data_IF_214291557782
#
_entry.id   IF_214291557782
#
_cell.length_a   1.000
_cell.length_b   1.000
_cell.length_c   1.000
_cell.angle_alpha   90.00
_cell.angle_beta   90.00
_cell.angle_gamma   90.00
#
_symmetry.space_group_name_H-M   'P 1'
#
loop_
_entity.id
_entity.type
_entity.pdbx_description
1 polymer ?
#
# COMPACT_ATOMS: atom_id res chain seq x y z
N UNK A 1 25.93 -17.04 -6.53
CA UNK A 1 26.09 -15.76 -7.24
C UNK A 1 25.56 -15.33 -8.20
N UNK A 2 24.90 -16.49 -9.10
CA UNK A 2 24.52 -16.21 -10.53
C UNK A 2 23.20 -16.22 -10.40
N UNK A 3 21.97 -15.84 -9.73
CA UNK A 3 20.53 -15.72 -9.18
C UNK A 3 20.59 -14.25 -9.57
N UNK A 4 21.44 -13.17 -9.40
CA UNK A 4 20.79 -11.86 -8.80
C UNK A 4 20.72 -11.21 -10.30
N UNK A 5 21.81 -11.39 -11.14
CA UNK A 5 21.63 -10.58 -12.42
C UNK A 5 20.68 -11.36 -13.58
N UNK A 6 20.49 -12.53 -13.81
CA UNK A 6 19.27 -12.79 -14.60
C UNK A 6 18.08 -11.73 -13.57
N UNK A 7 17.76 -12.31 -12.51
CA UNK A 7 16.51 -11.72 -11.65
C UNK A 7 16.05 -10.10 -12.43
N UNK A 8 17.19 -9.40 -12.11
CA UNK A 8 17.06 -7.34 -12.63
C UNK A 8 16.42 -7.71 -14.22
N UNK A 9 17.27 -8.57 -14.65
CA UNK A 9 16.39 -8.40 -16.57
C UNK A 9 14.91 -8.70 -16.97
N UNK A 10 14.60 -9.62 -16.17
CA UNK A 10 13.23 -10.57 -16.27
C UNK A 10 12.75 -9.36 -15.31
N UNK A 11 12.89 -8.88 -14.60
CA UNK A 11 11.78 -7.46 -13.61
C UNK A 11 12.08 -6.57 -14.74
N UNK A 12 12.71 -6.10 -15.22
CA UNK A 12 12.84 -5.31 -16.48
C UNK A 12 11.78 -5.44 -17.44
N UNK A 13 11.33 -6.34 -17.89
CA UNK A 13 10.42 -7.14 -19.16
C UNK A 13 9.37 -7.07 -18.25
N UNK A 14 9.21 -7.41 -17.13
CA UNK A 14 7.33 -7.73 -16.27
C UNK A 14 6.77 -6.39 -15.86
N UNK A 15 7.86 -5.28 -15.49
CA UNK A 15 7.69 -3.79 -14.98
C UNK A 15 7.14 -2.92 -15.68
N UNK A 16 6.01 -2.22 -15.17
CA UNK A 16 5.84 -1.08 -16.02
C UNK A 16 6.32 0.17 -15.56
N UNK A 17 6.23 1.40 -15.86
CA UNK A 17 6.73 2.85 -15.56
C UNK A 17 4.96 3.24 -15.45
N UNK A 18 4.49 3.74 -14.53
CA UNK A 18 3.00 4.90 -13.67
C UNK A 18 3.66 5.48 -13.19
N UNK A 19 2.60 7.01 -13.89
CA UNK A 19 2.64 8.02 -13.31
C UNK A 19 2.29 8.85 -11.90
N UNK A 20 2.07 8.81 -11.06
CA UNK A 20 1.37 9.07 -9.55
C UNK A 20 0.93 10.50 -9.96
N UNK A 21 -0.14 10.56 -9.47
CA UNK A 21 -0.68 11.75 -10.02
C UNK A 21 -1.61 12.95 -8.61
N UNK A 22 -1.90 11.70 -7.70
CA UNK A 22 -2.08 12.24 -6.64
C UNK A 22 -1.10 12.58 -5.47
N UNK A 23 -1.84 13.18 -4.65
CA UNK A 23 -0.84 13.61 -2.98
C UNK A 23 -1.00 12.33 -1.94
N UNK A 24 -2.01 11.34 -1.81
CA UNK A 24 -2.19 10.57 -1.02
C UNK A 24 -1.05 9.93 -0.87
N UNK A 25 0.21 9.78 -1.44
CA UNK A 25 1.50 8.89 -0.85
C UNK A 25 2.84 9.97 -0.76
N UNK A 26 2.20 10.99 -0.38
CA UNK A 26 3.06 11.99 0.22
C UNK A 26 3.74 11.53 1.83
N UNK A 27 4.74 11.93 2.17
CA UNK A 27 5.82 11.86 1.71
C UNK A 27 7.04 11.22 0.97
N UNK A 28 6.15 9.73 0.58
CA UNK A 28 7.42 9.08 -0.23
C UNK A 28 7.06 9.01 -1.19
N UNK A 29 6.13 9.24 -1.99
CA UNK A 29 6.07 9.58 -3.26
C UNK A 29 5.19 10.66 -3.72
N UNK A 30 5.85 11.75 -4.36
CA UNK A 30 5.56 13.12 -4.99
C UNK A 30 4.79 13.46 -5.80
N UNK A 31 3.54 13.91 -5.99
CA UNK A 31 2.78 13.95 -7.33
C UNK A 31 3.24 13.94 -8.55
N UNK A 32 2.92 13.77 -9.89
CA UNK A 32 3.69 13.74 -10.81
C UNK A 32 5.31 12.77 -11.36
N UNK A 33 5.18 12.36 -10.19
CA UNK A 33 6.67 11.03 -10.01
C UNK A 33 6.19 9.85 -10.78
N UNK A 34 7.26 9.50 -11.66
CA UNK A 34 7.46 7.75 -12.16
C UNK A 34 7.87 6.89 -11.14
N UNK A 35 6.82 6.25 -10.94
CA UNK A 35 7.34 4.76 -10.25
C UNK A 35 7.42 3.59 -11.64
N UNK A 36 8.21 2.55 -11.05
CA UNK A 36 8.22 1.44 -11.48
C UNK A 36 7.63 0.33 -10.14
N UNK A 37 6.53 -0.52 -11.10
CA UNK A 37 5.46 -1.50 -10.81
C UNK A 37 6.02 -2.39 -11.49
N UNK A 38 5.94 -3.57 -10.60
CA UNK A 38 7.03 -4.92 -10.61
C UNK A 38 5.99 -5.88 -10.65
N UNK A 39 5.31 -6.61 -11.75
CA UNK A 39 3.35 -7.54 -11.39
C UNK A 39 4.59 -9.02 -10.55
N UNK A 40 5.83 -8.98 -11.23
CA UNK A 40 6.60 -10.65 -10.87
C UNK A 40 7.09 -10.72 -9.12
N UNK A 41 6.99 -9.46 -8.38
CA UNK A 41 7.52 -9.82 -7.22
C UNK A 41 6.61 -10.30 -6.38
N UNK A 42 5.24 -10.41 -6.73
CA UNK A 42 4.41 -11.60 -6.11
C UNK A 42 3.91 -12.67 -6.83
N UNK A 43 4.79 -13.48 -7.38
CA UNK A 43 5.03 -14.54 -8.42
C UNK A 43 6.00 -15.37 -6.94
N UNK A 44 5.09 -16.18 -6.59
CA UNK A 44 5.60 -17.42 -5.40
C UNK A 44 5.22 -16.69 -3.94
N UNK A 45 5.09 -15.54 -4.09
CA UNK A 45 5.12 -15.10 -2.92
C UNK A 45 3.72 -13.98 -2.30
N UNK A 46 4.14 -13.64 -1.06
CA UNK A 46 2.90 -12.89 -0.76
C UNK A 46 3.04 -11.39 -0.48
N UNK A 47 2.32 -10.28 -0.67
CA UNK A 47 2.63 -8.90 -0.37
C UNK A 47 2.50 -8.77 1.26
N UNK A 48 4.22 -8.40 1.36
CA UNK A 48 4.63 -8.28 3.15
C UNK A 48 4.15 -6.62 3.48
N UNK A 49 3.95 -6.55 4.71
CA UNK A 49 3.49 -5.21 5.05
C UNK A 49 4.29 -4.31 5.13
N UNK A 50 4.46 -3.08 4.74
CA UNK A 50 4.59 -1.73 4.27
C UNK A 50 5.45 -1.84 2.94
N UNK A 51 4.92 -2.99 2.16
CA UNK A 51 4.95 -3.10 0.90
C UNK A 51 4.17 -1.61 0.01
N UNK A 52 4.54 -1.26 -0.79
CA UNK A 52 3.93 -0.14 -1.96
C UNK A 52 3.37 -1.05 -3.18
N UNK A 53 1.73 -1.13 -3.14
CA UNK A 53 1.30 -1.74 -4.20
C UNK A 53 0.51 -1.06 -5.23
N UNK A 54 0.18 -1.08 -6.40
CA UNK A 54 -0.69 -0.74 -7.09
C UNK A 54 -1.47 -1.85 -7.44
N UNK A 55 -3.23 -1.20 -7.39
CA UNK A 55 -4.30 -2.01 -7.12
C UNK A 55 -5.57 -1.08 -7.64
N UNK A 56 -6.24 -1.91 -8.12
CA UNK A 56 -7.82 -1.57 -8.50
C UNK A 56 -8.46 -1.14 -7.19
N UNK A 57 -8.93 0.36 -7.47
CA UNK A 57 -9.90 1.04 -6.40
C UNK A 57 -11.54 -0.27 -6.52
N UNK A 58 -11.80 -0.52 -5.17
CA UNK A 58 -12.64 -1.09 -5.31
C UNK A 58 -14.37 -0.64 -5.38
N UNK A 59 -14.06 1.15 -5.46
CA UNK A 59 -15.39 1.39 -5.81
C UNK A 59 -14.87 2.20 -7.23
N UNK A 60 -14.21 1.84 -8.11
CA UNK A 60 -13.70 2.62 -8.89
C UNK A 60 -12.82 1.42 -9.82
N UNK A 61 -13.82 0.21 -10.59
CA UNK A 61 -12.94 -0.77 -10.72
C UNK A 61 -12.31 -0.55 -12.09
N UNK A 62 -11.91 0.77 -13.02
CA UNK A 62 -11.33 1.04 -14.11
C UNK A 62 -10.70 1.98 -13.36
N UNK A 63 -9.98 2.41 -11.87
CA UNK A 63 -9.31 3.29 -11.72
C UNK A 63 -8.12 2.52 -11.15
N UNK A 64 -6.79 2.72 -11.16
CA UNK A 64 -5.90 2.46 -10.18
C UNK A 64 -5.33 3.22 -9.19
N UNK A 65 -5.35 2.80 -7.62
CA UNK A 65 -4.28 3.72 -7.45
C UNK A 65 -3.10 3.07 -6.84
N UNK A 66 -2.31 3.81 -6.03
CA UNK A 66 -1.10 3.13 -5.16
C UNK A 66 -1.11 3.49 -3.46
N UNK A 67 -0.85 2.84 -2.58
CA UNK A 67 -1.14 2.66 -1.25
C UNK A 67 -0.03 1.85 -0.81
N UNK A 68 0.11 1.65 0.64
CA UNK A 68 1.09 1.07 1.25
C UNK A 68 0.06 -0.19 1.55
N UNK A 69 0.86 -0.96 2.02
CA UNK A 69 -0.05 -2.22 3.01
C UNK A 69 0.30 -1.69 4.62
N UNK A 70 -0.48 -2.04 5.40
CA UNK A 70 -0.29 -1.78 7.00
C UNK A 70 -0.91 -3.12 7.34
N UNK A 71 -1.93 -3.33 7.41
CA UNK A 71 -2.36 -5.01 7.73
C UNK A 71 -2.62 -6.27 6.63
N UNK A 72 -2.26 -7.38 7.14
CA UNK A 72 -2.03 -8.67 6.68
C UNK A 72 -3.30 -9.27 6.70
N UNK A 73 -3.70 -10.42 6.24
CA UNK A 73 -4.79 -11.37 6.04
C UNK A 73 -4.35 -12.32 7.59
N UNK A 74 -5.36 -12.30 7.50
CA UNK A 74 -5.66 -12.59 9.44
C UNK A 74 -5.78 -12.20 10.86
N UNK A 75 -5.34 -10.81 10.56
CA UNK A 75 -4.89 -9.84 11.56
C UNK A 75 -6.12 -8.92 11.85
N UNK A 76 -5.98 -8.45 12.85
CA UNK A 76 -7.16 -7.55 13.69
C UNK A 76 -6.37 -6.23 13.31
N UNK A 77 -6.80 -5.43 12.37
CA UNK A 77 -5.90 -4.37 12.62
C UNK A 77 -6.79 -2.67 12.96
N UNK A 78 -5.98 -2.10 14.01
CA UNK A 78 -7.03 -0.64 14.66
C UNK A 78 -6.24 0.69 14.34
N UNK A 79 -6.52 1.50 13.48
CA UNK A 79 -6.32 2.84 13.52
C UNK A 79 -6.74 3.69 14.15
N UNK A 80 -5.97 4.34 15.68
CA UNK A 80 -6.88 5.41 15.94
C UNK A 80 -6.22 7.07 15.40
N UNK A 81 -6.34 7.86 16.03
CA UNK A 81 -5.70 10.12 15.68
C UNK A 81 -4.54 9.64 15.74
N UNK A 82 -3.60 8.60 16.36
CA UNK A 82 -2.01 8.76 16.14
C UNK A 82 -1.64 7.33 16.18
N UNK A 83 -2.33 6.48 16.15
CA UNK A 83 -1.59 4.91 16.12
C UNK A 83 -2.01 4.16 15.51
N UNK A 84 -0.98 2.91 14.69
CA UNK A 84 -1.71 2.45 13.90
C UNK A 84 -1.36 0.86 14.91
N UNK A 85 -2.56 -0.16 15.25
CA UNK A 85 -2.62 -1.42 16.41
C UNK A 85 -2.39 -2.76 15.24
N UNK A 86 -1.42 -3.53 15.59
CA UNK A 86 -1.71 -4.67 14.58
C UNK A 86 -1.99 -5.53 15.84
N UNK A 87 -3.04 -6.54 15.80
CA UNK A 87 -2.81 -7.40 16.86
C UNK A 87 -2.83 -6.97 18.64
N UNK A 88 -3.50 -5.69 18.70
CA UNK A 88 -3.22 -5.24 20.12
C UNK A 88 -1.61 -5.24 20.21
N UNK A 89 -0.86 -4.13 19.38
CA UNK A 89 0.37 -3.82 19.75
C UNK A 89 0.57 -2.42 18.28
N UNK A 90 1.34 -1.92 18.84
CA UNK A 90 1.70 -0.29 18.10
C UNK A 90 2.50 -0.90 17.19
N UNK A 91 2.24 -0.33 16.12
CA UNK A 91 3.32 -0.93 14.81
C UNK A 91 3.82 0.43 14.52
N UNK A 92 5.14 1.07 14.29
CA UNK A 92 5.69 2.62 14.34
C UNK A 92 5.57 2.40 12.63
N UNK A 93 5.50 3.80 12.31
CA UNK A 93 5.03 3.88 10.68
C UNK A 93 6.53 4.95 10.57
N UNK A 94 7.36 5.07 10.19
CA UNK A 94 8.58 5.78 9.90
C UNK A 94 8.13 6.92 9.06
N UNK A 95 7.42 6.23 8.03
CA UNK A 95 6.81 6.92 6.40
C UNK A 95 5.87 7.94 6.88
N UNK A 96 5.52 8.45 7.82
CA UNK A 96 4.30 9.22 8.14
C UNK A 96 4.76 10.42 9.02
N UNK A 97 4.51 11.57 8.20
CA UNK A 97 5.07 13.06 8.37
C UNK A 97 4.00 13.16 9.79
N UNK A 98 4.32 13.49 10.90
CA UNK A 98 3.81 13.90 12.02
C UNK A 98 3.71 15.22 11.74
N UNK A 99 2.47 16.11 11.11
CA UNK A 99 2.43 17.67 11.45
C UNK A 99 0.83 17.44 12.52
N UNK A 100 1.78 18.05 13.15
CA UNK A 100 0.80 17.67 14.71
C UNK A 100 -0.58 18.66 14.60
N UNK A 101 -0.84 19.39 13.05
CA UNK A 101 -2.27 20.49 13.20
C UNK A 101 -3.43 19.42 12.11
N UNK A 102 -2.49 18.38 11.07
CA UNK A 102 -3.42 17.65 10.45
C UNK A 102 -4.26 17.08 10.97
N UNK A 103 -5.67 16.58 10.73
CA UNK A 103 -6.90 16.08 10.99
C UNK A 103 -6.26 14.31 10.33
N UNK A 104 -5.90 13.04 10.96
CA UNK A 104 -5.18 12.20 10.16
C UNK A 104 -6.34 11.34 9.06
N UNK A 105 -7.73 12.22 8.86
CA UNK A 105 -8.79 11.63 8.65
C UNK A 105 -9.85 10.26 9.50
N UNK A 106 -10.27 9.49 8.55
CA UNK A 106 -11.19 8.36 9.55
C UNK A 106 -10.41 7.42 10.28
N UNK A 107 -10.85 7.16 11.33
CA UNK A 107 -10.70 6.34 12.22
C UNK A 107 -11.16 5.07 12.01
N UNK A 108 -10.63 3.54 12.62
CA UNK A 108 -11.73 2.10 12.50
C UNK A 108 -10.35 1.27 13.17
N UNK A 109 -11.47 0.15 12.74
CA UNK A 109 -11.17 -1.25 12.80
C UNK A 109 -11.49 -1.92 12.45
N UNK A 110 -10.74 -3.08 11.64
CA UNK A 110 -10.65 -4.17 10.67
C UNK A 110 -10.22 -5.54 11.19
N UNK A 111 -10.91 -6.22 10.50
CA UNK A 111 -10.38 -7.55 10.80
C UNK A 111 -10.12 -7.94 9.35
N UNK A 112 -9.05 -8.90 8.80
CA UNK A 112 -8.82 -8.52 7.54
C UNK A 112 -8.41 -10.67 7.22
N UNK A 113 -9.62 -10.17 6.13
CA UNK A 113 -9.61 -11.11 5.70
C UNK A 113 -8.64 -12.21 4.95
N UNK A 114 -8.90 -14.00 4.91
CA UNK A 114 -7.61 -14.62 4.28
C UNK A 114 -6.74 -14.56 3.52
N UNK A 115 -7.55 -13.96 2.16
CA UNK A 115 -7.02 -12.90 0.56
C UNK A 115 -6.97 -11.63 1.27
N UNK A 116 -7.27 -11.40 1.80
CA UNK A 116 -7.47 -9.28 1.75
C UNK A 116 -6.18 -9.31 2.29
N UNK A 117 -5.80 -7.34 2.30
CA UNK A 117 -4.74 -6.58 3.00
C UNK A 117 -5.29 -5.42 3.52
N UNK A 118 -5.29 -4.72 4.26
CA UNK A 118 -5.42 -3.39 4.38
C UNK A 118 -4.39 -2.17 4.01
N UNK A 119 -4.96 -1.57 2.89
CA UNK A 119 -4.16 -0.91 2.27
C UNK A 119 -4.36 1.15 2.76
N UNK A 120 -3.41 2.02 3.28
CA UNK A 120 -3.48 3.20 3.60
C UNK A 120 -2.42 4.18 2.76
N UNK A 121 -3.12 5.38 2.74
CA UNK A 121 -1.89 5.78 2.11
C UNK A 121 -0.90 6.74 3.34
N UNK A 122 0.34 7.27 2.66
CA UNK A 122 1.47 7.64 3.50
C UNK A 122 0.27 9.43 4.08
N UNK A 123 -0.23 10.16 3.06
CA UNK A 123 -0.49 11.14 3.61
C UNK A 123 -2.18 11.13 4.09
N UNK A 124 -2.28 10.65 5.52
CA UNK A 124 -3.20 9.78 6.04
C UNK A 124 -4.50 11.41 6.30
N UNK A 125 -3.84 12.50 5.92
CA UNK A 125 -5.13 13.48 5.82
C UNK A 125 -6.08 13.91 4.65
N UNK A 126 -5.37 13.44 3.30
CA UNK A 126 -6.12 13.66 2.34
C UNK A 126 -6.22 12.14 1.38
N UNK A 127 -5.69 10.79 1.62
CA UNK A 127 -5.84 9.77 1.04
C UNK A 127 -7.44 9.29 1.06
N UNK A 128 -7.61 8.84 0.17
CA UNK A 128 -9.50 7.66 0.16
C UNK A 128 -8.22 6.17 -0.32
N UNK A 129 -8.53 5.85 0.78
CA UNK A 129 -8.05 4.35 0.64
C UNK A 129 -8.89 3.53 1.70
N UNK A 130 -8.42 2.22 2.56
CA UNK A 130 -9.29 1.57 3.02
C UNK A 130 -9.72 1.82 4.20
N UNK A 131 -9.66 3.05 5.04
CA UNK A 131 -10.29 3.33 5.61
C UNK A 131 -12.13 4.05 5.22
N UNK A 132 -12.14 4.00 3.82
CA UNK A 132 -13.76 4.22 3.43
C UNK A 132 -13.87 3.23 2.28
N UNK A 133 -13.14 2.10 2.06
CA UNK A 133 -13.77 0.89 1.28
C UNK A 133 -13.59 -0.57 1.83
N UNK A 134 -12.83 -0.37 3.07
CA UNK A 134 -12.18 -1.36 3.80
C UNK A 134 -10.75 -2.18 3.23
N UNK A 135 -11.02 -3.73 3.73
CA UNK A 135 -10.01 -4.40 2.88
C UNK A 135 -10.05 -4.77 1.64
N UNK A 136 -8.96 -4.85 0.76
CA UNK A 136 -9.00 -5.31 -0.33
C UNK A 136 -8.47 -6.58 -0.50
N UNK A 137 -9.01 -7.35 -1.50
CA UNK A 137 -8.67 -8.75 -2.18
C UNK A 137 -7.49 -8.65 -2.99
N UNK A 138 -6.49 -9.78 -2.41
CA UNK A 138 -5.26 -10.02 -3.12
C UNK A 138 -5.04 -9.70 -4.85
N UNK A 139 -6.73 -10.30 -5.40
CA UNK A 139 -7.15 -9.98 -6.60
C UNK A 139 -6.84 -8.65 -7.45
N UNK A 140 -7.17 -7.91 -6.69
CA UNK A 140 -7.30 -6.77 -6.68
C UNK A 140 -5.69 -5.83 -6.79
N UNK A 141 -4.55 -6.46 -6.02
CA UNK A 141 -3.27 -5.87 -6.00
C UNK A 141 -2.86 -6.60 -7.12
N UNK A 142 -2.23 -5.36 -8.42
CA UNK A 142 -0.98 -5.70 -9.22
C UNK A 142 0.00 -5.95 -9.58
N UNK A 143 0.84 -5.40 -8.73
CA UNK A 143 2.31 -4.88 -8.17
C UNK A 143 2.89 -4.11 -7.42
N UNK A 144 3.99 -4.72 -7.04
CA UNK A 144 4.76 -3.93 -6.10
C UNK A 144 5.57 -2.71 -7.06
N UNK A 145 5.26 -1.59 -5.98
CA UNK A 145 5.66 -0.32 -6.61
C UNK A 145 7.22 -0.14 -6.02
N UNK A 146 8.46 -0.47 -6.64
CA UNK A 146 9.69 0.17 -6.15
C UNK A 146 9.56 1.62 -5.94
N UNK A 147 10.68 2.23 -5.17
CA UNK A 147 10.86 3.29 -4.67
C UNK A 147 12.08 3.53 -4.23
#
# INVERSE_FOLDING_TARGET
MINCMLDRGLDLLTSQLVKVRDQSMLPTITPGSWVRVSRRSYWGNSPARFDIVRFFDPTSPNLWAVKRIVGLPGEWVSLGSDELNVNGRVVEEPYIQTVLTQERGPIGEWWIGEREYLLLGDNRAVSKDSRHFGPVHRSAITGKVAT
#
